data_IF_074127681477
#
_entry.id   IF_074127681477
#
_cell.length_a   1.000
_cell.length_b   1.000
_cell.length_c   1.000
_cell.angle_alpha   90.00
_cell.angle_beta   90.00
_cell.angle_gamma   90.00
#
_symmetry.space_group_name_H-M   'P 1'
#
loop_
_entity.id
_entity.type
_entity.pdbx_description
1 polymer ?
#
# COMPACT_ATOMS: atom_id res chain seq x y z
N UNK A 1 -50.79 -80.69 -50.87
CA UNK A 1 -51.53 -79.09 -50.31
C UNK A 1 -50.83 -78.10 -51.16
N UNK A 2 -51.49 -77.49 -52.22
CA UNK A 2 -50.72 -76.62 -53.15
C UNK A 2 -51.48 -75.03 -52.46
N UNK A 3 -50.80 -74.37 -51.79
CA UNK A 3 -50.72 -73.26 -51.41
C UNK A 3 -50.79 -72.38 -52.30
N UNK A 4 -52.15 -71.91 -51.88
CA UNK A 4 -53.21 -70.78 -53.29
C UNK A 4 -52.12 -69.37 -53.34
N UNK A 5 -51.69 -69.24 -54.27
CA UNK A 5 -50.92 -67.72 -54.88
C UNK A 5 -52.06 -66.58 -53.91
N UNK A 6 -53.38 -66.40 -53.94
CA UNK A 6 -54.13 -65.53 -53.16
C UNK A 6 -53.54 -65.36 -51.57
N UNK A 7 -53.23 -66.79 -50.98
CA UNK A 7 -53.06 -67.22 -49.20
C UNK A 7 -51.13 -66.47 -48.95
N UNK A 8 -50.87 -66.51 -50.14
CA UNK A 8 -48.82 -66.31 -50.54
C UNK A 8 -49.00 -64.33 -50.25
N UNK A 9 -50.11 -63.55 -51.47
CA UNK A 9 -50.05 -62.44 -51.82
C UNK A 9 -50.93 -61.50 -50.07
N UNK A 10 -51.79 -62.34 -50.38
CA UNK A 10 -51.92 -61.86 -48.55
C UNK A 10 -51.25 -61.64 -47.32
N UNK A 11 -50.32 -63.18 -46.83
CA UNK A 11 -49.84 -63.17 -46.11
C UNK A 11 -48.26 -61.74 -46.25
N UNK A 12 -48.02 -61.93 -47.52
CA UNK A 12 -46.96 -60.48 -48.04
C UNK A 12 -47.15 -59.63 -47.76
N UNK A 13 -48.71 -58.61 -48.40
CA UNK A 13 -49.48 -57.76 -47.71
C UNK A 13 -49.45 -57.50 -46.02
N UNK A 14 -49.80 -58.15 -45.01
CA UNK A 14 -50.23 -59.05 -44.12
C UNK A 14 -48.40 -57.95 -43.26
N UNK A 15 -47.69 -58.82 -44.03
CA UNK A 15 -46.48 -58.80 -42.99
C UNK A 15 -46.11 -57.12 -43.40
N UNK A 16 -46.06 -56.81 -44.88
CA UNK A 16 -45.33 -55.18 -45.36
C UNK A 16 -46.21 -54.10 -44.90
N UNK A 17 -47.73 -54.51 -44.00
CA UNK A 17 -48.31 -53.67 -43.02
C UNK A 17 -47.88 -53.92 -41.76
N UNK A 18 -47.76 -54.99 -40.80
CA UNK A 18 -46.96 -54.83 -39.52
C UNK A 18 -45.55 -54.92 -40.05
N UNK A 19 -44.89 -54.34 -40.82
CA UNK A 19 -43.58 -54.06 -40.29
C UNK A 19 -43.67 -52.35 -40.29
N UNK A 20 -44.35 -52.33 -41.64
CA UNK A 20 -44.82 -50.49 -41.73
C UNK A 20 -45.44 -49.56 -40.70
N UNK A 21 -46.09 -50.04 -39.52
CA UNK A 21 -46.70 -50.27 -38.76
C UNK A 21 -45.92 -50.19 -37.40
N UNK A 22 -45.17 -51.21 -37.21
CA UNK A 22 -44.01 -51.36 -36.05
C UNK A 22 -42.89 -49.91 -36.00
N UNK A 23 -42.61 -50.15 -37.81
CA UNK A 23 -41.30 -48.87 -38.23
C UNK A 23 -42.32 -47.54 -38.02
N UNK A 24 -43.37 -47.46 -37.98
CA UNK A 24 -43.67 -46.30 -37.78
C UNK A 24 -44.08 -45.56 -36.04
N UNK A 25 -44.51 -46.98 -36.03
CA UNK A 25 -44.26 -46.69 -34.29
C UNK A 25 -42.81 -46.63 -33.49
N UNK A 26 -42.21 -47.30 -33.83
CA UNK A 26 -40.27 -47.07 -33.75
C UNK A 26 -39.52 -45.50 -33.90
N UNK A 27 -40.46 -45.02 -34.57
CA UNK A 27 -40.30 -43.87 -35.21
C UNK A 27 -40.67 -42.57 -34.44
N UNK A 28 -42.17 -42.50 -33.95
CA UNK A 28 -43.14 -42.03 -32.89
C UNK A 28 -42.06 -42.05 -31.80
N UNK A 29 -41.58 -43.09 -31.26
CA UNK A 29 -40.90 -43.42 -29.91
C UNK A 29 -39.46 -42.90 -29.86
N UNK A 30 -38.81 -42.90 -30.89
CA UNK A 30 -37.50 -42.08 -30.79
C UNK A 30 -37.89 -40.64 -31.43
N UNK A 31 -39.04 -40.25 -31.91
CA UNK A 31 -38.99 -38.84 -31.86
C UNK A 31 -39.23 -38.11 -30.71
N UNK A 32 -40.53 -38.96 -29.66
CA UNK A 32 -40.70 -38.54 -28.49
C UNK A 32 -39.04 -38.53 -27.22
N UNK A 33 -38.31 -39.49 -28.01
CA UNK A 33 -36.92 -39.29 -26.82
C UNK A 33 -36.19 -38.49 -26.96
N UNK A 34 -36.25 -38.13 -28.57
CA UNK A 34 -35.15 -37.48 -28.87
C UNK A 34 -35.70 -35.93 -28.97
N UNK A 35 -36.97 -35.40 -28.98
CA UNK A 35 -37.31 -34.10 -28.63
C UNK A 35 -37.05 -33.30 -27.05
N UNK A 36 -36.95 -34.32 -26.46
CA UNK A 36 -36.69 -33.47 -24.94
C UNK A 36 -35.10 -33.01 -25.03
N UNK A 37 -34.71 -34.23 -25.65
CA UNK A 37 -32.63 -34.10 -25.55
C UNK A 37 -32.73 -32.79 -26.54
N UNK A 38 -32.94 -32.62 -27.82
CA UNK A 38 -32.84 -31.64 -28.86
C UNK A 38 -33.31 -30.21 -27.46
N UNK A 39 -34.71 -30.39 -27.11
CA UNK A 39 -35.09 -29.05 -26.32
C UNK A 39 -33.84 -28.53 -25.05
N UNK A 40 -33.18 -29.78 -24.24
CA UNK A 40 -32.24 -29.17 -23.46
C UNK A 40 -31.16 -29.19 -23.67
N UNK A 41 -30.81 -29.39 -25.14
CA UNK A 41 -29.61 -29.52 -25.79
C UNK A 41 -29.49 -27.60 -25.96
N UNK A 42 -30.27 -27.18 -26.92
CA UNK A 42 -30.74 -25.86 -26.96
C UNK A 42 -31.02 -24.78 -25.81
N UNK A 43 -31.34 -24.99 -24.74
CA UNK A 43 -31.59 -24.68 -23.51
C UNK A 43 -29.60 -24.36 -22.94
N UNK A 44 -29.58 -25.70 -23.11
CA UNK A 44 -28.37 -26.05 -22.47
C UNK A 44 -27.09 -25.07 -23.63
N UNK A 45 -26.91 -24.65 -24.84
CA UNK A 45 -26.43 -23.68 -26.07
C UNK A 45 -26.66 -22.04 -25.18
N UNK A 46 -27.89 -21.98 -25.05
CA UNK A 46 -28.64 -20.43 -24.56
C UNK A 46 -27.62 -20.23 -23.23
N UNK A 47 -27.59 -21.09 -22.63
CA UNK A 47 -26.89 -21.10 -21.18
C UNK A 47 -25.93 -20.80 -21.25
N UNK A 48 -24.66 -21.78 -22.18
CA UNK A 48 -23.49 -21.73 -22.03
C UNK A 48 -22.98 -20.44 -22.74
N UNK A 49 -23.37 -20.09 -23.68
CA UNK A 49 -23.93 -18.46 -24.64
C UNK A 49 -23.63 -17.20 -23.24
N UNK A 50 -24.88 -17.23 -22.70
CA UNK A 50 -25.10 -16.32 -21.74
C UNK A 50 -23.85 -16.32 -20.85
N UNK A 51 -23.18 -17.65 -20.08
CA UNK A 51 -21.93 -17.56 -19.59
C UNK A 51 -21.13 -17.07 -19.50
N UNK A 52 -20.42 -17.36 -21.44
CA UNK A 52 -19.30 -16.43 -21.72
C UNK A 52 -19.83 -15.34 -22.18
N UNK A 53 -20.43 -14.82 -22.10
CA UNK A 53 -20.89 -13.25 -22.28
C UNK A 53 -20.79 -12.69 -20.87
N UNK A 54 -21.34 -13.13 -19.83
CA UNK A 54 -20.68 -12.90 -18.41
C UNK A 54 -19.31 -12.56 -18.20
N UNK A 55 -18.63 -14.28 -18.39
CA UNK A 55 -17.17 -14.04 -18.46
C UNK A 55 -16.55 -13.07 -18.92
N UNK A 56 -16.89 -12.65 -20.22
CA UNK A 56 -16.32 -11.39 -21.19
C UNK A 56 -16.60 -10.27 -20.58
N UNK A 57 -17.47 -10.27 -19.84
CA UNK A 57 -17.91 -8.92 -19.33
C UNK A 57 -17.11 -8.66 -17.65
N UNK A 58 -16.79 -10.53 -17.11
CA UNK A 58 -15.77 -10.05 -15.88
C UNK A 58 -14.39 -9.85 -16.43
N UNK A 59 -14.21 -10.74 -17.56
CA UNK A 59 -12.77 -10.28 -17.36
C UNK A 59 -11.96 -8.54 -18.14
N UNK A 60 -13.32 -7.98 -18.70
CA UNK A 60 -13.10 -6.84 -19.15
C UNK A 60 -13.11 -5.48 -18.04
N UNK A 61 -14.00 -5.90 -16.70
CA UNK A 61 -14.19 -5.74 -15.57
C UNK A 61 -12.66 -6.10 -14.41
N UNK A 62 -11.96 -6.90 -14.74
CA UNK A 62 -10.73 -7.50 -14.15
C UNK A 62 -10.10 -6.35 -14.64
N UNK A 63 -9.64 -6.68 -15.96
CA UNK A 63 -8.57 -5.89 -16.54
C UNK A 63 -8.59 -4.61 -16.18
N UNK A 64 -9.93 -3.79 -16.36
CA UNK A 64 -9.94 -2.39 -15.82
C UNK A 64 -9.65 -1.74 -14.17
N UNK A 65 -9.83 -2.74 -13.14
CA UNK A 65 -9.52 -2.78 -12.24
C UNK A 65 -7.70 -2.92 -11.95
N UNK A 66 -7.35 -3.88 -11.98
CA UNK A 66 -5.47 -4.23 -12.35
C UNK A 66 -5.61 -2.69 -13.00
N UNK A 67 -5.92 -2.54 -13.67
CA UNK A 67 -5.22 -0.94 -14.56
C UNK A 67 -5.49 -0.05 -13.08
N UNK A 68 -6.47 0.25 -12.71
CA UNK A 68 -6.79 1.48 -11.52
C UNK A 68 -5.48 0.81 -10.22
N UNK A 69 -5.63 -0.17 -10.28
CA UNK A 69 -5.18 -0.96 -8.90
C UNK A 69 -3.17 -0.28 -9.51
N UNK A 70 -3.23 -0.63 -10.04
CA UNK A 70 -1.42 -0.14 -11.02
C UNK A 70 -1.10 1.33 -10.61
N UNK A 71 -2.13 1.74 -11.28
CA UNK A 71 -2.18 3.68 -11.53
C UNK A 71 -2.57 3.96 -9.91
N UNK A 72 -2.84 3.17 -9.01
CA UNK A 72 -3.15 3.95 -7.65
C UNK A 72 -1.93 3.58 -6.99
N UNK A 73 -1.85 2.70 -6.81
CA UNK A 73 0.05 2.26 -6.06
C UNK A 73 0.82 3.14 -6.73
N UNK A 74 0.98 3.71 -8.17
CA UNK A 74 2.10 4.67 -8.48
C UNK A 74 1.87 5.79 -8.11
N UNK A 75 0.39 6.09 -7.68
CA UNK A 75 0.36 7.76 -7.15
C UNK A 75 0.29 7.45 -5.90
N UNK A 76 0.26 6.46 -5.19
CA UNK A 76 0.29 6.26 -3.75
C UNK A 76 2.04 6.36 -3.40
N UNK A 77 3.14 5.66 -4.41
CA UNK A 77 4.38 5.84 -4.34
C UNK A 77 5.04 7.28 -4.33
N UNK A 78 4.65 7.93 -5.83
CA UNK A 78 4.70 9.11 -5.67
C UNK A 78 4.28 10.30 -4.59
N UNK A 79 3.29 10.10 -4.13
CA UNK A 79 2.59 10.67 -2.85
C UNK A 79 3.72 10.74 -1.62
N UNK A 80 3.94 9.29 -1.19
CA UNK A 80 5.23 8.95 -0.14
C UNK A 80 6.39 9.53 -0.33
N UNK A 81 7.01 10.02 -1.57
CA UNK A 81 8.09 10.19 -1.79
C UNK A 81 8.14 12.06 -1.65
N UNK A 82 6.89 12.11 -2.61
CA UNK A 82 6.80 13.44 -2.41
C UNK A 82 6.44 14.09 -0.65
N UNK A 83 5.68 13.38 0.37
CA UNK A 83 5.40 13.78 1.73
C UNK A 83 7.05 13.86 2.33
N UNK A 84 7.85 12.50 2.05
CA UNK A 84 9.60 12.46 2.73
C UNK A 84 9.95 13.39 1.88
N UNK A 85 10.04 14.07 1.14
CA UNK A 85 10.62 14.99 0.10
C UNK A 85 10.28 16.76 1.10
N UNK A 86 9.15 17.12 1.38
CA UNK A 86 8.48 17.74 2.05
C UNK A 86 9.03 18.15 3.49
N UNK A 87 8.80 16.71 3.54
CA UNK A 87 9.06 16.43 5.69
C UNK A 87 10.88 17.11 6.06
N UNK A 88 11.38 16.34 4.85
CA UNK A 88 12.94 16.76 5.22
C UNK A 88 12.92 17.91 4.76
N UNK A 89 12.77 18.82 3.93
CA UNK A 89 12.78 19.75 3.58
C UNK A 89 12.38 21.41 4.75
N UNK A 90 10.75 20.61 5.44
CA UNK A 90 10.49 21.68 6.43
C UNK A 90 11.19 21.20 7.66
N UNK A 91 11.86 19.76 8.13
CA UNK A 91 13.07 19.96 9.13
C UNK A 91 14.35 20.44 8.86
N UNK A 92 15.05 20.89 7.69
CA UNK A 92 16.27 21.13 7.31
C UNK A 92 17.07 21.58 8.26
N UNK A 93 15.73 22.85 9.04
CA UNK A 93 16.37 24.13 10.08
C UNK A 93 16.64 23.24 11.11
N UNK A 94 16.22 22.23 11.62
CA UNK A 94 15.75 20.91 13.00
C UNK A 94 17.39 20.64 13.32
N UNK A 95 17.14 20.71 14.20
CA UNK A 95 18.03 19.86 15.55
C UNK A 95 17.73 19.27 16.28
N UNK A 96 18.38 17.94 16.46
CA UNK A 96 17.99 17.06 17.94
C UNK A 96 18.89 17.33 18.46
N UNK A 97 18.75 17.84 19.94
CA UNK A 97 19.87 17.97 21.43
C UNK A 97 19.44 17.03 22.18
N UNK A 98 20.27 16.04 22.81
CA UNK A 98 20.41 15.16 23.22
C UNK A 98 20.99 15.32 24.74
N UNK A 99 20.66 14.98 26.13
CA UNK A 99 22.09 15.34 26.56
C UNK A 99 22.08 16.29 27.95
N UNK A 100 21.38 17.15 27.38
CA UNK A 100 20.93 18.55 28.15
C UNK A 100 19.82 18.22 29.60
N UNK A 101 20.82 18.46 30.81
CA UNK A 101 19.43 18.55 32.11
C UNK A 101 18.51 19.15 32.65
N UNK A 102 17.47 18.62 32.79
CA UNK A 102 16.23 18.97 32.90
C UNK A 102 15.98 20.03 33.99
N UNK A 103 15.45 21.25 33.42
CA UNK A 103 15.10 22.51 34.61
C UNK A 103 16.16 23.47 34.21
N UNK A 104 17.45 23.36 33.69
CA UNK A 104 17.92 24.69 33.96
C UNK A 104 17.79 25.34 32.56
N UNK A 105 16.28 25.44 31.84
CA UNK A 105 15.87 26.35 30.72
C UNK A 105 15.37 27.83 30.92
N UNK A 106 15.12 27.82 32.90
CA UNK A 106 14.44 28.72 33.23
C UNK A 106 13.41 29.15 32.72
N UNK A 107 12.52 28.61 31.63
CA UNK A 107 11.28 29.17 30.92
C UNK A 107 11.78 30.06 29.60
N UNK A 108 12.77 30.04 29.17
CA UNK A 108 13.11 30.56 28.44
C UNK A 108 14.38 29.36 27.20
N UNK A 109 13.96 28.35 26.92
CA UNK A 109 14.41 27.20 25.99
C UNK A 109 15.13 27.49 24.80
N UNK A 110 14.82 28.55 23.97
CA UNK A 110 15.64 29.23 22.83
C UNK A 110 16.75 29.75 23.15
N UNK A 111 16.67 30.89 24.01
CA UNK A 111 17.97 31.74 24.78
C UNK A 111 18.96 30.63 25.40
N UNK A 112 18.40 29.82 26.47
CA UNK A 112 19.22 28.86 26.77
C UNK A 112 20.10 27.79 26.04
N UNK A 113 19.33 27.30 25.19
CA UNK A 113 20.03 26.62 24.14
C UNK A 113 20.96 27.01 22.84
N UNK A 114 20.47 28.23 22.65
CA UNK A 114 21.85 29.06 21.94
C UNK A 114 23.15 29.43 22.47
N UNK A 115 22.63 29.83 23.65
CA UNK A 115 23.91 30.26 24.96
C UNK A 115 24.85 28.03 25.23
N UNK A 116 24.13 27.61 25.48
CA UNK A 116 24.57 26.59 25.22
C UNK A 116 25.56 26.05 24.15
N UNK A 117 25.04 25.87 23.23
CA UNK A 117 25.82 25.64 21.62
C UNK A 117 26.73 26.36 21.61
N UNK A 118 26.81 27.68 21.65
CA UNK A 118 27.73 28.62 21.76
C UNK A 118 29.15 28.49 22.71
N UNK A 119 28.73 27.89 24.05
CA UNK A 119 29.88 27.50 25.18
C UNK A 119 30.02 25.99 24.57
N UNK A 120 29.48 25.10 24.12
CA UNK A 120 30.20 23.64 23.85
C UNK A 120 30.70 23.61 22.86
N UNK A 121 30.54 24.05 21.57
CA UNK A 121 31.23 24.45 20.19
C UNK A 121 32.59 25.53 20.33
N UNK A 122 32.63 26.27 21.17
CA UNK A 122 33.52 26.92 21.44
C UNK A 122 33.57 28.81 21.04
N UNK A 123 34.29 29.22 21.28
CA UNK A 123 34.53 31.24 20.68
C UNK A 123 35.66 30.90 20.40
N UNK A 124 35.91 31.65 18.71
CA UNK A 124 37.10 31.79 17.84
C UNK A 124 37.02 30.98 16.50
N UNK A 125 37.90 31.44 15.82
CA UNK A 125 37.92 31.08 14.47
C UNK A 125 37.67 29.96 14.25
N UNK A 126 37.48 28.93 14.82
CA UNK A 126 37.09 27.08 14.93
C UNK A 126 36.11 26.97 15.26
N UNK A 127 35.29 28.10 15.90
CA UNK A 127 34.01 27.84 17.22
C UNK A 127 32.64 28.29 16.24
N UNK A 128 32.06 28.59 17.27
CA UNK A 128 30.66 29.82 16.53
C UNK A 128 31.54 31.41 16.76
N UNK A 129 31.07 32.25 16.18
CA UNK A 129 31.30 33.74 16.34
C UNK A 129 30.45 34.46 17.32
N UNK A 130 29.17 34.03 17.84
CA UNK A 130 28.38 34.34 18.26
C UNK A 130 27.00 33.11 18.68
N UNK A 131 26.59 33.46 19.53
CA UNK A 131 25.43 32.81 19.97
C UNK A 131 23.91 32.12 18.54
N UNK A 132 23.72 31.07 18.43
CA UNK A 132 23.28 30.73 16.90
C UNK A 132 21.47 31.01 17.02
N UNK A 133 21.16 31.98 16.22
CA UNK A 133 19.61 32.48 16.26
C UNK A 133 18.83 31.03 16.26
N UNK A 134 17.71 30.93 17.02
CA UNK A 134 16.88 30.20 16.90
C UNK A 134 15.61 30.51 17.09
N UNK A 135 14.53 30.09 16.01
CA UNK A 135 13.25 30.63 15.96
C UNK A 135 12.42 29.99 16.89
N UNK A 136 13.04 28.37 17.34
CA UNK A 136 12.19 27.76 18.73
C UNK A 136 13.15 26.66 19.25
N UNK A 137 13.17 26.46 20.02
CA UNK A 137 13.46 25.17 21.14
C UNK A 137 12.62 24.94 21.60
N UNK A 138 12.32 23.55 22.47
CA UNK A 138 11.66 22.89 23.51
C UNK A 138 12.04 21.51 23.63
N UNK A 139 11.66 20.90 24.49
CA UNK A 139 11.59 19.67 24.45
C UNK A 139 10.59 18.46 24.20
N UNK A 140 10.92 17.48 24.04
CA UNK A 140 10.13 16.75 23.20
C UNK A 140 9.08 16.22 24.40
N UNK A 141 7.87 16.08 23.85
CA UNK A 141 6.62 16.03 24.42
C UNK A 141 6.35 14.29 25.19
N UNK A 142 7.51 13.68 25.64
CA UNK A 142 7.57 12.53 26.43
C UNK A 142 7.69 13.10 27.91
N UNK A 143 6.63 12.08 28.27
CA UNK A 143 7.20 11.90 30.02
C UNK A 143 8.28 11.84 30.56
N UNK A 144 8.64 13.31 31.49
CA UNK A 144 10.12 13.36 31.99
C UNK A 144 10.31 12.32 33.00
N UNK A 145 11.42 11.49 32.57
CA UNK A 145 11.72 10.43 33.49
C UNK A 145 12.01 10.89 35.01
N UNK A 146 12.07 9.80 35.64
CA UNK A 146 12.31 10.05 36.83
C UNK A 146 13.93 10.18 37.62
N UNK A 147 14.10 10.64 38.36
CA UNK A 147 15.33 11.24 38.72
C UNK A 147 16.09 10.64 38.37
N UNK A 148 17.70 10.86 37.86
CA UNK A 148 18.24 10.16 37.15
C UNK A 148 18.16 9.47 36.05
N UNK A 149 17.07 9.57 35.11
CA UNK A 149 16.46 8.81 33.97
C UNK A 149 17.46 10.34 33.00
N UNK A 150 17.13 9.67 31.37
CA UNK A 150 17.49 10.43 30.31
C UNK A 150 16.96 11.41 30.43
N UNK A 151 17.39 12.25 29.88
CA UNK A 151 16.72 13.86 29.84
C UNK A 151 16.20 13.61 28.55
N UNK A 152 14.72 14.33 28.44
CA UNK A 152 13.95 14.68 27.28
C UNK A 152 15.08 15.53 26.60
N UNK A 153 14.79 14.59 24.85
CA UNK A 153 15.83 15.33 24.00
C UNK A 153 15.22 16.76 23.98
N UNK A 154 15.97 17.71 23.27
CA UNK A 154 15.39 18.80 22.53
C UNK A 154 15.38 19.07 20.90
N UNK A 155 14.37 19.84 20.89
CA UNK A 155 13.78 19.56 19.19
C UNK A 155 14.19 20.92 19.02
N UNK A 156 15.03 21.87 17.94
CA UNK A 156 15.61 23.14 17.89
C UNK A 156 15.75 23.40 16.41
N UNK A 157 15.13 24.80 15.93
CA UNK A 157 14.91 25.48 14.80
C UNK A 157 15.74 26.49 14.45
N UNK A 158 16.90 25.93 14.01
CA UNK A 158 17.72 27.09 13.72
C UNK A 158 17.50 27.80 12.84
N UNK A 159 17.62 29.36 12.78
CA UNK A 159 17.05 30.08 12.14
C UNK A 159 17.33 30.47 10.45
N UNK A 160 18.82 30.04 10.28
CA UNK A 160 19.78 30.07 9.29
C UNK A 160 20.26 28.51 9.09
N UNK A 161 20.07 27.69 7.60
CA UNK A 161 20.07 26.58 7.39
C UNK A 161 21.57 26.26 7.36
N UNK A 162 22.44 27.41 6.59
CA UNK A 162 23.75 27.56 6.97
C UNK A 162 24.98 27.40 8.36
N UNK A 163 23.54 28.12 9.47
CA UNK A 163 24.11 27.94 10.70
C UNK A 163 24.04 26.64 11.17
N UNK A 164 22.99 25.99 10.93
CA UNK A 164 22.72 24.74 11.31
C UNK A 164 23.48 23.86 11.08
N UNK A 165 23.64 23.66 9.73
CA UNK A 165 25.27 22.73 9.30
C UNK A 165 26.81 23.52 9.43
N UNK A 166 26.97 23.98 10.27
CA UNK A 166 28.13 24.47 10.44
C UNK A 166 27.60 24.13 12.28
N UNK A 167 27.19 24.26 12.47
CA UNK A 167 26.81 23.37 14.08
C UNK A 167 27.17 21.99 13.98
N UNK A 168 27.03 21.09 13.05
CA UNK A 168 26.54 20.01 13.02
C UNK A 168 27.95 19.46 12.61
N UNK A 169 28.89 20.27 11.52
CA UNK A 169 30.06 20.16 11.20
C UNK A 169 30.91 20.32 12.27
N UNK A 170 30.86 21.52 13.43
CA UNK A 170 31.72 21.67 14.35
C UNK A 170 31.85 20.77 15.25
N UNK A 171 30.25 20.13 16.02
CA UNK A 171 30.00 18.96 16.68
C UNK A 171 30.32 17.77 16.46
N UNK A 172 30.65 17.65 15.41
CA UNK A 172 31.35 16.40 14.54
C UNK A 172 32.97 16.54 14.89
N UNK A 173 33.55 17.49 14.59
CA UNK A 173 34.97 18.11 14.41
C UNK A 173 35.65 18.14 15.98
N UNK A 174 34.50 18.20 16.89
CA UNK A 174 34.71 18.46 18.55
C UNK A 174 34.61 17.12 19.30
N UNK A 175 33.90 16.14 18.75
CA UNK A 175 33.61 14.54 18.46
C UNK A 175 32.75 14.52 20.29
N UNK A 176 33.35 14.96 21.52
CA UNK A 176 32.53 14.97 22.48
C UNK A 176 32.59 16.12 22.73
N UNK A 177 31.16 16.60 23.17
CA UNK A 177 30.65 17.70 23.62
C UNK A 177 29.99 17.30 24.82
N UNK A 178 30.27 18.41 25.79
CA UNK A 178 30.34 18.26 27.39
C UNK A 178 29.57 19.32 28.25
N UNK A 179 28.38 19.37 29.20
CA UNK A 179 28.16 20.62 29.95
C UNK A 179 27.55 19.86 31.54
N UNK A 180 27.99 20.42 32.01
CA UNK A 180 27.71 19.66 33.60
C UNK A 180 28.28 18.64 33.55
N UNK A 181 29.19 18.14 33.08
CA UNK A 181 29.54 16.74 33.41
C UNK A 181 28.49 15.51 32.47
N UNK A 182 27.78 16.10 31.82
CA UNK A 182 26.72 15.43 30.61
C UNK A 182 27.24 15.51 29.28
N UNK A 183 27.50 14.21 28.81
CA UNK A 183 27.66 14.28 27.06
C UNK A 183 26.38 14.83 26.62
N UNK A 184 26.82 16.48 25.39
CA UNK A 184 25.60 16.56 24.79
C UNK A 184 25.78 15.40 23.26
N UNK A 185 25.05 15.32 22.08
CA UNK A 185 24.84 15.02 21.15
C UNK A 185 23.79 15.72 20.63
N UNK A 186 24.12 16.04 18.97
CA UNK A 186 23.51 16.91 17.95
C UNK A 186 22.93 16.25 16.89
N UNK A 187 21.84 15.47 16.70
CA UNK A 187 21.36 15.13 15.51
C UNK A 187 20.51 15.72 14.54
N UNK A 188 20.72 15.13 13.38
CA UNK A 188 20.07 15.73 12.59
C UNK A 188 18.34 15.49 12.89
N UNK A 189 17.09 16.40 12.72
CA UNK A 189 15.94 15.36 12.76
C UNK A 189 15.91 14.23 11.74
N UNK A 190 15.19 13.62 12.03
CA UNK A 190 15.05 12.73 10.54
C UNK A 190 13.90 11.85 10.71
N UNK A 191 12.76 11.88 9.91
CA UNK A 191 11.53 11.43 10.10
C UNK A 191 11.46 10.32 10.58
N UNK A 192 10.87 9.28 11.84
CA UNK A 192 11.22 7.90 11.75
C UNK A 192 9.93 7.72 10.94
N UNK A 193 9.89 6.88 10.12
CA UNK A 193 8.59 6.78 9.45
C UNK A 193 8.49 5.12 10.03
#
# INVERSE_FOLDING_TARGET
MMIDTDTLETFRDIVKEVIKAENDALREEINRAVSPIHQMLEDCHDKLRNHEHELTALDTRMLAMEANCKEMSNRYEKLQLKIDDLENRGRRCNLRILGVPEGLEQGNPSGFIAELLYRVLGDGPNGLEKPPVLDRAHRTATRAAADGGRPRPFIVCVHHYQEKERIQRLAREKGRLEFHGKQILTFRTTVQI
#
